data_IF_385364835513
#
_entry.id   IF_385364835513
#
_cell.length_a   1.000
_cell.length_b   1.000
_cell.length_c   1.000
_cell.angle_alpha   90.00
_cell.angle_beta   90.00
_cell.angle_gamma   90.00
#
_symmetry.space_group_name_H-M   'P 1'
#
loop_
_entity.id
_entity.type
_entity.pdbx_description
1 polymer ?
#
# COMPACT_ATOMS: atom_id res chain seq x y z
N UNK A 1 19.72 42.22 -39.16
CA UNK A 1 20.14 41.09 -38.32
C UNK A 1 19.50 41.56 -37.01
N UNK A 2 18.18 41.59 -36.79
CA UNK A 2 17.61 42.32 -35.09
C UNK A 2 15.66 41.53 -35.12
N UNK A 3 15.81 39.97 -35.70
CA UNK A 3 14.65 39.85 -35.37
C UNK A 3 14.85 37.97 -35.16
N UNK A 4 16.36 37.60 -35.00
CA UNK A 4 16.19 36.48 -34.79
C UNK A 4 16.60 36.29 -33.25
N UNK A 5 17.03 37.10 -32.64
CA UNK A 5 17.58 37.06 -31.01
C UNK A 5 16.21 37.02 -30.11
N UNK A 6 15.02 37.28 -30.63
CA UNK A 6 13.85 37.29 -29.26
C UNK A 6 13.04 35.62 -29.06
N UNK A 7 13.45 34.80 -30.38
CA UNK A 7 12.61 33.65 -30.36
C UNK A 7 13.74 32.86 -29.10
N UNK A 8 15.09 33.22 -29.15
CA UNK A 8 15.47 32.16 -28.46
C UNK A 8 15.19 32.43 -27.03
N UNK A 9 15.28 33.66 -26.66
CA UNK A 9 15.15 33.75 -25.55
C UNK A 9 13.55 33.37 -24.68
N UNK A 10 12.40 33.24 -25.63
CA UNK A 10 11.38 32.47 -24.85
C UNK A 10 11.40 30.84 -24.72
N UNK A 11 12.30 30.22 -25.34
CA UNK A 11 12.82 28.66 -24.98
C UNK A 11 13.26 28.51 -24.07
N UNK A 12 14.33 29.48 -23.38
CA UNK A 12 14.93 29.04 -21.87
C UNK A 12 14.43 29.81 -20.77
N UNK A 13 13.15 30.20 -20.96
CA UNK A 13 12.80 30.71 -19.29
C UNK A 13 11.21 29.86 -19.14
N UNK A 14 11.13 29.28 -19.71
CA UNK A 14 9.47 28.27 -19.73
C UNK A 14 9.65 27.15 -18.48
N UNK A 15 10.30 27.97 -17.69
CA UNK A 15 9.54 27.80 -16.15
C UNK A 15 7.83 27.72 -16.37
N UNK A 16 7.24 26.33 -16.72
CA UNK A 16 6.17 26.39 -16.68
C UNK A 16 5.76 26.25 -15.75
N UNK A 17 4.28 27.24 -15.20
CA UNK A 17 4.22 27.71 -13.55
C UNK A 17 3.56 26.16 -13.43
N UNK A 18 3.87 25.85 -12.68
CA UNK A 18 2.95 24.44 -11.83
C UNK A 18 1.78 24.68 -11.93
N UNK A 19 0.69 24.69 -13.11
CA UNK A 19 -0.42 24.68 -12.54
C UNK A 19 -1.46 23.67 -11.79
N UNK A 20 -1.31 23.41 -10.79
CA UNK A 20 -1.99 22.83 -9.47
C UNK A 20 -0.96 21.68 -8.99
N UNK A 21 -1.37 20.41 -8.28
CA UNK A 21 -1.03 19.62 -7.84
C UNK A 21 0.18 18.67 -8.00
N UNK A 22 -0.06 18.13 -9.42
CA UNK A 22 0.92 17.17 -10.68
C UNK A 22 2.19 17.68 -11.32
N UNK A 23 2.83 16.93 -11.37
CA UNK A 23 4.42 17.07 -11.87
C UNK A 23 4.00 16.97 -13.49
N UNK A 24 4.72 17.77 -14.76
CA UNK A 24 4.56 17.46 -15.64
C UNK A 24 4.27 16.10 -16.35
N UNK A 25 5.39 15.68 -15.47
CA UNK A 25 5.34 13.87 -16.01
C UNK A 25 3.78 13.27 -16.09
N UNK A 26 3.71 13.52 -14.81
CA UNK A 26 2.33 12.73 -14.10
C UNK A 26 0.84 13.33 -14.41
N UNK A 27 0.39 14.45 -14.93
CA UNK A 27 -0.38 15.34 -15.86
C UNK A 27 -0.37 14.94 -17.02
N UNK A 28 0.84 14.55 -17.90
CA UNK A 28 0.91 13.67 -19.41
C UNK A 28 -0.04 12.19 -19.16
N UNK A 29 0.15 11.42 -17.82
CA UNK A 29 -0.30 10.60 -17.54
C UNK A 29 -1.11 10.46 -17.60
N UNK A 30 -1.85 11.29 -16.49
CA UNK A 30 -2.93 11.66 -15.84
C UNK A 30 -3.85 11.74 -17.20
N UNK A 31 -3.52 12.96 -18.28
CA UNK A 31 -3.98 12.88 -19.63
C UNK A 31 -4.15 11.99 -20.57
N UNK A 32 -3.00 10.90 -20.37
CA UNK A 32 -3.25 9.83 -21.26
C UNK A 32 -4.46 8.59 -20.87
N UNK A 33 -4.73 8.61 -19.50
CA UNK A 33 -5.33 7.84 -18.89
C UNK A 33 -7.01 8.15 -19.21
N UNK A 34 -7.15 9.42 -18.95
CA UNK A 34 -8.84 10.55 -18.73
C UNK A 34 -8.71 10.04 -20.79
N UNK A 35 -7.96 10.09 -21.60
CA UNK A 35 -8.17 10.27 -22.89
C UNK A 35 -8.66 8.27 -23.14
N UNK A 36 -7.77 7.67 -22.82
CA UNK A 36 -8.27 6.60 -22.99
C UNK A 36 -9.37 5.78 -22.31
N UNK A 37 -9.24 6.42 -21.14
CA UNK A 37 -10.95 6.21 -20.49
C UNK A 37 -12.22 7.33 -19.61
N UNK A 38 -12.54 8.06 -20.55
CA UNK A 38 -13.54 8.97 -20.39
C UNK A 38 -14.39 8.41 -19.73
N UNK A 39 -14.76 7.23 -19.53
CA UNK A 39 -16.12 6.79 -18.65
C UNK A 39 -15.97 6.28 -17.01
N UNK A 40 -14.48 6.58 -16.78
CA UNK A 40 -14.13 6.47 -15.41
C UNK A 40 -14.01 7.65 -14.84
N UNK A 41 -14.75 8.44 -13.27
CA UNK A 41 -14.60 9.53 -12.77
C UNK A 41 -14.03 9.99 -12.01
N UNK A 42 -13.15 8.68 -11.58
CA UNK A 42 -12.36 8.89 -10.14
C UNK A 42 -10.95 7.93 -10.73
N UNK A 43 -9.73 8.75 -10.49
CA UNK A 43 -8.33 8.21 -10.63
C UNK A 43 -8.14 8.11 -9.35
N UNK A 44 -7.93 6.89 -8.74
CA UNK A 44 -7.06 6.92 -7.63
C UNK A 44 -5.40 6.54 -7.94
N UNK A 45 -4.89 7.91 -7.24
CA UNK A 45 -3.31 7.18 -7.11
C UNK A 45 -3.03 6.50 -5.77
N UNK A 46 -2.68 5.62 -5.72
CA UNK A 46 -1.73 5.05 -4.48
C UNK A 46 -0.29 5.32 -4.60
N UNK A 47 0.58 5.95 -3.85
CA UNK A 47 1.76 5.87 -4.11
C UNK A 47 2.41 4.72 -2.72
N UNK A 48 3.44 4.12 -3.52
CA UNK A 48 4.14 2.99 -2.59
C UNK A 48 5.76 3.24 -2.96
N UNK A 49 6.45 2.32 -1.78
CA UNK A 49 8.25 2.03 -1.87
C UNK A 49 7.61 0.49 -1.83
N UNK A 50 8.36 -0.34 -2.29
CA UNK A 50 8.05 -1.70 -2.33
C UNK A 50 9.75 -2.25 -2.65
N UNK A 51 10.63 -2.93 -2.16
CA UNK A 51 11.33 -3.34 -2.64
C UNK A 51 12.46 -2.47 -3.41
N UNK A 52 12.20 -1.02 -2.47
CA UNK A 52 13.51 0.24 -2.99
C UNK A 52 12.89 0.13 -4.16
N UNK A 53 11.78 0.08 -4.80
CA UNK A 53 10.96 1.21 -5.82
C UNK A 53 10.20 1.97 -5.82
N UNK A 54 10.01 3.08 -6.06
CA UNK A 54 8.83 3.75 -6.06
C UNK A 54 7.95 3.72 -6.91
N UNK A 55 6.83 3.76 -6.73
CA UNK A 55 6.06 3.10 -7.07
C UNK A 55 4.63 3.53 -7.56
N UNK A 56 3.53 4.03 -8.51
CA UNK A 56 2.37 4.97 -8.51
C UNK A 56 1.63 3.81 -9.28
N UNK A 57 0.61 3.30 -8.61
CA UNK A 57 -0.81 2.71 -8.84
C UNK A 57 -1.55 3.69 -8.78
N UNK A 58 -2.19 3.90 -10.92
CA UNK A 58 -2.83 4.42 -11.17
C UNK A 58 -4.47 3.75 -11.39
N UNK A 59 -5.58 4.24 -10.61
CA UNK A 59 -6.57 3.15 -11.36
C UNK A 59 -7.60 4.22 -11.30
N UNK A 60 -8.36 3.52 -12.44
CA UNK A 60 -9.34 3.89 -12.87
C UNK A 60 -10.86 3.37 -12.38
N UNK A 61 -11.58 4.83 -11.73
CA UNK A 61 -13.02 3.96 -10.94
C UNK A 61 -14.02 4.25 -11.35
N UNK A 62 -15.20 4.37 -11.05
CA UNK A 62 -16.35 4.42 -10.98
C UNK A 62 -16.86 5.55 -9.59
N UNK A 63 -16.12 4.70 -8.82
CA UNK A 63 -16.25 5.00 -7.18
C UNK A 63 -15.18 5.56 -6.57
N UNK A 64 -14.86 6.42 -5.50
CA UNK A 64 -14.26 6.56 -4.68
C UNK A 64 -13.70 5.52 -3.56
N UNK A 65 -12.74 5.62 -3.12
CA UNK A 65 -13.22 4.99 -1.74
C UNK A 65 -12.59 5.95 -1.01
N UNK A 66 -12.92 6.21 0.27
CA UNK A 66 -12.99 6.71 1.39
C UNK A 66 -11.32 6.59 2.43
N UNK A 67 -11.67 5.30 2.38
CA UNK A 67 -9.99 4.17 2.91
C UNK A 67 -9.04 4.35 2.23
N UNK A 68 -8.90 5.03 0.91
CA UNK A 68 -8.04 4.68 0.30
C UNK A 68 -7.85 6.27 -0.44
N UNK A 69 -8.13 6.92 0.51
CA UNK A 69 -8.01 8.89 0.43
C UNK A 69 -7.88 9.47 1.53
N UNK A 70 -6.71 10.29 1.37
CA UNK A 70 -6.15 11.17 2.39
C UNK A 70 -6.21 12.52 1.97
N UNK A 71 -6.11 12.65 0.51
CA UNK A 71 -6.52 14.13 -0.39
C UNK A 71 -6.84 13.98 -1.81
N UNK A 72 -7.12 15.16 -1.99
CA UNK A 72 -7.66 14.84 -3.59
C UNK A 72 -7.84 16.11 -4.55
N UNK A 73 -8.10 16.67 -5.85
CA UNK A 73 -7.81 17.03 -6.22
C UNK A 73 -9.10 17.16 -7.74
N UNK A 74 -9.60 18.14 -8.28
CA UNK A 74 -10.61 18.02 -9.17
C UNK A 74 -9.91 18.34 -10.15
N UNK A 75 -9.75 17.10 -11.12
CA UNK A 75 -8.60 17.64 -12.67
C UNK A 75 -9.33 17.06 -13.54
N UNK A 76 -9.79 17.98 -14.79
CA UNK A 76 -10.57 17.87 -15.89
C UNK A 76 -11.73 17.23 -15.45
N UNK A 77 -12.70 17.93 -14.77
CA UNK A 77 -14.18 16.87 -14.01
C UNK A 77 -13.87 15.55 -13.33
N UNK A 78 -12.45 15.39 -13.48
CA UNK A 78 -12.51 14.07 -12.93
C UNK A 78 -12.21 14.01 -11.40
N UNK A 79 -12.25 13.25 -10.24
CA UNK A 79 -11.44 13.16 -9.14
C UNK A 79 -10.09 12.62 -8.85
N UNK A 80 -9.44 12.97 -8.90
CA UNK A 80 -8.04 12.45 -8.56
C UNK A 80 -7.75 12.09 -7.19
N UNK A 81 -7.64 11.07 -6.65
CA UNK A 81 -7.91 10.71 -5.35
C UNK A 81 -6.33 10.42 -5.24
N UNK A 82 -5.53 10.69 -3.98
CA UNK A 82 -4.15 10.52 -3.53
C UNK A 82 -4.45 10.04 -1.81
N UNK A 83 -3.35 8.79 -1.92
CA UNK A 83 -2.79 7.71 -0.85
C UNK A 83 -1.69 7.77 -1.05
N UNK A 84 -0.74 7.92 0.06
CA UNK A 84 0.58 7.60 0.04
C UNK A 84 0.46 6.13 1.26
N UNK A 85 1.08 4.71 1.21
CA UNK A 85 1.23 3.99 2.07
C UNK A 85 2.49 4.09 3.25
N UNK A 86 3.63 4.91 2.80
CA UNK A 86 4.80 5.10 3.45
C UNK A 86 5.26 6.78 3.41
N UNK A 87 5.73 7.34 4.41
CA UNK A 87 6.15 8.59 4.91
C UNK A 87 7.65 8.88 3.63
N UNK A 88 7.73 8.80 2.73
CA UNK A 88 8.52 8.63 1.31
C UNK A 88 8.20 10.38 1.08
N UNK A 89 8.84 11.33 0.95
CA UNK A 89 8.92 12.48 0.53
C UNK A 89 8.67 12.08 -1.51
N UNK A 90 7.06 12.50 -1.70
CA UNK A 90 7.35 12.97 -3.30
C UNK A 90 6.53 13.86 -3.78
N UNK A 91 6.88 15.05 -2.81
CA UNK A 91 6.43 16.11 -3.50
C UNK A 91 6.33 16.65 -4.58
N UNK A 92 7.74 16.45 -5.48
CA UNK A 92 8.30 16.82 -7.14
C UNK A 92 7.25 16.04 -7.74
N UNK A 93 6.56 14.94 -7.29
CA UNK A 93 5.80 14.37 -8.17
C UNK A 93 4.22 15.05 -7.80
N UNK A 94 3.94 14.70 -6.80
CA UNK A 94 2.42 15.30 -6.25
C UNK A 94 3.08 16.46 -5.37
N UNK A 95 2.61 17.83 -5.43
CA UNK A 95 2.39 18.69 -4.65
C UNK A 95 1.30 18.87 -3.60
N UNK A 96 2.20 18.55 -2.49
CA UNK A 96 0.24 18.10 -1.17
C UNK A 96 -0.26 19.57 -0.95
N UNK A 97 0.43 20.82 -1.09
CA UNK A 97 -0.04 21.83 -0.92
C UNK A 97 -1.22 22.35 -1.74
N UNK A 98 -1.14 21.72 -2.74
CA UNK A 98 -2.56 22.10 -3.62
C UNK A 98 -3.23 21.38 -3.64
N UNK A 99 -3.13 20.03 -2.99
CA UNK A 99 -4.27 19.09 -2.76
C UNK A 99 -5.28 19.45 -1.51
N UNK A 100 -6.46 19.07 -1.76
CA UNK A 100 -7.25 19.25 -0.77
C UNK A 100 -7.33 18.02 0.00
N UNK A 101 -7.20 18.28 1.37
CA UNK A 101 -7.10 17.43 2.99
C UNK A 101 -8.51 16.73 2.55
N UNK A 102 -9.10 15.17 2.75
CA UNK A 102 -10.11 14.53 2.54
C UNK A 102 -10.06 14.36 4.62
N UNK A 103 -11.12 14.72 4.43
CA UNK A 103 -12.02 15.11 6.16
C UNK A 103 -12.69 13.72 6.47
N UNK A 104 -13.00 13.15 5.71
CA UNK A 104 -14.41 12.25 5.85
C UNK A 104 -15.45 12.06 5.29
N UNK A 105 -15.49 13.86 4.71
CA UNK A 105 -16.73 14.01 4.24
C UNK A 105 -17.22 13.66 3.10
N UNK A 106 -18.66 13.89 2.71
CA UNK A 106 -19.38 13.14 1.46
C UNK A 106 -18.29 14.02 0.55
N UNK A 107 -18.11 13.68 -0.98
CA UNK A 107 -17.71 14.63 -2.29
C UNK A 107 -18.76 14.42 -3.17
N UNK A 108 -18.81 15.35 -3.95
CA UNK A 108 -19.85 15.29 -4.98
C UNK A 108 -19.55 14.25 -6.59
N UNK A 109 -19.02 13.04 -5.76
CA UNK A 109 -18.75 11.68 -6.58
C UNK A 109 -18.70 10.59 -6.01
N UNK A 110 -19.56 9.77 -6.35
CA UNK A 110 -20.05 8.35 -6.42
C UNK A 110 -18.83 7.72 -5.27
N UNK A 111 -19.48 7.45 -3.77
CA UNK A 111 -18.57 6.71 -3.02
C UNK A 111 -19.02 5.18 -3.00
N UNK A 112 -18.30 4.17 -3.35
CA UNK A 112 -17.92 3.03 -3.60
C UNK A 112 -19.42 2.16 -2.40
N UNK A 113 -19.20 2.50 -1.36
CA UNK A 113 -20.23 1.97 -0.08
C UNK A 113 -21.49 2.92 -0.65
N UNK A 114 -21.66 3.53 -0.82
CA UNK A 114 -23.36 4.11 -1.58
C UNK A 114 -23.79 3.91 -2.96
N UNK A 115 -22.87 2.98 -4.01
CA UNK A 115 -23.08 3.12 -5.10
C UNK A 115 -23.51 1.46 -5.78
N UNK A 116 -23.98 1.21 -6.70
CA UNK A 116 -24.39 0.03 -7.08
C UNK A 116 -23.73 -0.27 -8.35
N UNK A 117 -22.88 0.80 -8.67
CA UNK A 117 -21.86 0.98 -10.28
C UNK A 117 -20.57 -0.43 -10.05
N UNK A 118 -20.65 -1.03 -10.05
CA UNK A 118 -19.76 -2.36 -10.17
C UNK A 118 -18.92 -2.44 -11.53
N UNK A 119 -17.57 -1.73 -11.68
CA UNK A 119 -16.61 -2.10 -12.66
C UNK A 119 -15.47 -2.83 -12.13
N UNK A 120 -15.07 -3.13 -13.98
CA UNK A 120 -13.61 -3.86 -13.56
C UNK A 120 -12.69 -2.36 -13.39
N UNK A 121 -11.66 -2.43 -12.03
CA UNK A 121 -10.73 -1.05 -12.03
C UNK A 121 -10.05 -1.58 -13.54
N UNK A 122 -9.45 -0.41 -13.96
CA UNK A 122 -8.24 -0.21 -15.07
C UNK A 122 -7.07 0.38 -14.17
N UNK A 123 -6.19 -0.47 -14.10
CA UNK A 123 -4.92 0.04 -12.97
C UNK A 123 -3.56 0.02 -14.29
N UNK A 124 -3.04 0.88 -14.15
CA UNK A 124 -1.50 1.20 -14.56
C UNK A 124 -0.47 1.09 -13.15
N UNK A 125 0.14 0.65 -13.34
CA UNK A 125 1.61 1.12 -12.39
C UNK A 125 2.82 1.32 -13.41
N UNK A 126 2.74 2.66 -12.46
CA UNK A 126 4.33 3.27 -13.03
C UNK A 126 5.55 3.44 -11.82
N UNK A 127 6.88 3.40 -12.02
CA UNK A 127 8.24 3.26 -11.58
C UNK A 127 8.11 4.95 -11.48
N UNK A 128 8.83 5.49 -10.59
CA UNK A 128 8.82 6.71 -10.31
C UNK A 128 10.82 6.45 -10.15
N UNK A 129 10.95 7.33 -11.52
CA UNK A 129 12.66 6.86 -12.11
C UNK A 129 13.48 7.90 -12.02
N UNK A 130 14.40 8.89 -10.97
CA UNK A 130 14.70 10.18 -10.79
C UNK A 130 13.69 11.07 -10.41
N UNK A 131 14.28 12.41 -10.09
CA UNK A 131 13.60 13.59 -9.93
C UNK A 131 11.99 14.09 -10.37
N UNK A 132 11.82 13.47 -11.20
CA UNK A 132 10.46 12.95 -11.36
C UNK A 132 9.85 12.60 -12.64
N UNK A 133 10.64 11.70 -13.26
CA UNK A 133 10.32 10.77 -14.67
C UNK A 133 9.32 9.52 -13.95
N UNK A 134 8.26 9.51 -14.50
CA UNK A 134 7.25 8.01 -14.55
C UNK A 134 7.90 6.73 -15.63
N UNK A 135 7.85 6.14 -15.44
CA UNK A 135 8.21 4.39 -16.30
C UNK A 135 6.93 4.12 -16.48
N UNK A 136 6.10 3.78 -17.46
CA UNK A 136 5.00 2.85 -17.28
C UNK A 136 5.74 1.20 -17.30
N UNK A 137 5.04 0.10 -16.41
CA UNK A 137 5.65 -1.16 -16.14
C UNK A 137 4.64 -1.78 -16.74
N UNK A 138 5.07 -2.64 -17.79
CA UNK A 138 3.92 -3.19 -18.74
C UNK A 138 3.94 -4.95 -18.02
N UNK A 139 4.55 -5.45 -17.14
CA UNK A 139 4.74 -6.11 -16.11
C UNK A 139 5.31 -5.71 -14.65
N UNK A 140 4.25 -5.29 -14.22
CA UNK A 140 4.68 -4.84 -13.10
C UNK A 140 5.00 -5.40 -12.34
N UNK A 141 4.21 -7.03 -11.88
CA UNK A 141 3.98 -8.68 -11.38
C UNK A 141 5.82 -8.70 -11.84
N UNK A 142 6.62 -8.53 -12.88
CA UNK A 142 8.25 -9.05 -12.46
C UNK A 142 9.03 -8.07 -11.58
N UNK A 143 8.71 -6.77 -11.47
CA UNK A 143 9.54 -6.10 -10.78
C UNK A 143 9.00 -6.09 -9.48
N UNK A 144 8.12 -6.19 -8.94
CA UNK A 144 7.50 -6.72 -7.96
C UNK A 144 7.16 -8.37 -7.52
N UNK A 145 8.90 -9.09 -8.44
CA UNK A 145 8.84 -10.20 -8.22
C UNK A 145 10.42 -10.24 -7.26
N UNK A 146 10.87 -11.10 -6.08
CA UNK A 146 11.03 -11.20 -5.07
C UNK A 146 12.36 -11.86 -5.79
N UNK A 147 13.84 -11.44 -5.84
CA UNK A 147 14.90 -11.74 -6.40
C UNK A 147 15.61 -12.97 -4.89
N UNK A 148 15.73 -12.36 -3.90
CA UNK A 148 16.08 -12.87 -2.98
C UNK A 148 15.14 -14.27 -2.22
N UNK A 149 15.60 -14.69 -1.69
CA UNK A 149 14.78 -15.68 -0.78
C UNK A 149 14.56 -14.79 0.54
N UNK A 150 13.54 -15.41 1.57
CA UNK A 150 13.25 -14.80 3.10
C UNK A 150 14.07 -15.94 3.64
N UNK A 151 15.00 -16.14 4.56
CA UNK A 151 15.42 -16.74 4.91
C UNK A 151 15.72 -16.33 6.67
N UNK A 152 15.62 -15.29 7.38
CA UNK A 152 15.54 -14.76 8.36
C UNK A 152 15.08 -16.02 9.44
N UNK A 153 14.80 -15.97 10.87
CA UNK A 153 15.06 -16.69 11.90
C UNK A 153 14.51 -16.14 13.02
N UNK A 154 14.34 -14.78 12.97
CA UNK A 154 14.29 -13.97 14.54
C UNK A 154 12.70 -13.76 14.63
N UNK A 155 12.85 -13.47 16.42
CA UNK A 155 11.45 -13.93 16.63
C UNK A 155 10.57 -15.04 16.63
N UNK A 156 10.38 -15.69 14.99
CA UNK A 156 9.60 -16.89 15.78
C UNK A 156 10.46 -18.21 15.85
N UNK A 157 10.06 -18.81 17.14
CA UNK A 157 10.70 -19.90 17.34
C UNK A 157 10.44 -21.15 17.08
N UNK A 158 9.02 -21.39 16.61
CA UNK A 158 8.51 -22.18 15.58
C UNK A 158 8.50 -22.14 14.52
N UNK A 159 9.75 -23.11 13.93
CA UNK A 159 10.34 -23.56 12.79
C UNK A 159 9.16 -23.42 11.45
N UNK A 160 8.34 -24.66 11.60
CA UNK A 160 7.34 -24.66 10.90
C UNK A 160 6.51 -23.16 10.43
N UNK A 161 5.90 -22.46 11.48
CA UNK A 161 5.81 -21.73 11.53
C UNK A 161 6.36 -20.43 10.75
N UNK A 162 7.96 -19.95 11.10
CA UNK A 162 8.95 -19.53 10.50
C UNK A 162 9.29 -19.58 9.18
N UNK A 163 9.07 -20.86 8.46
CA UNK A 163 9.35 -21.18 7.23
C UNK A 163 8.00 -20.79 6.21
N UNK A 164 6.94 -21.03 6.99
CA UNK A 164 5.13 -20.91 5.71
C UNK A 164 5.39 -18.89 6.32
N UNK A 165 6.09 -17.99 7.29
CA UNK A 165 5.85 -16.46 7.17
C UNK A 165 7.21 -16.39 6.48
N UNK A 166 8.24 -16.98 6.09
CA UNK A 166 9.39 -16.49 5.14
C UNK A 166 8.67 -16.88 3.61
N UNK A 167 8.16 -18.00 3.43
CA UNK A 167 7.34 -18.52 2.02
C UNK A 167 6.59 -17.42 1.72
N UNK A 168 5.43 -16.68 3.00
CA UNK A 168 4.37 -16.17 2.36
C UNK A 168 5.08 -14.64 2.09
N UNK A 169 5.97 -14.02 3.00
CA UNK A 169 6.51 -13.36 2.71
C UNK A 169 7.37 -12.69 0.93
N UNK A 170 7.87 -13.98 1.16
CA UNK A 170 8.54 -13.78 -0.41
C UNK A 170 7.79 -13.94 -1.46
N UNK A 171 6.44 -14.79 -1.55
CA UNK A 171 6.00 -14.96 -2.76
C UNK A 171 4.71 -13.43 -2.83
N UNK A 172 4.37 -12.67 -1.70
CA UNK A 172 3.29 -11.79 -1.58
C UNK A 172 4.03 -10.26 -1.11
N UNK A 173 4.93 -9.66 -2.35
CA UNK A 173 5.62 -7.96 -2.36
C UNK A 173 4.24 -7.58 -1.50
N UNK A 174 4.36 -6.92 -0.13
CA UNK A 174 3.72 -5.41 0.61
C UNK A 174 4.37 -4.40 1.26
N UNK A 175 4.05 -3.49 2.07
CA UNK A 175 4.33 -2.67 2.46
C UNK A 175 4.43 -3.01 3.49
N UNK A 176 3.72 -3.96 4.58
CA UNK A 176 4.10 -4.98 5.67
C UNK A 176 3.11 -5.92 5.80
N UNK A 177 3.49 -7.03 6.58
CA UNK A 177 2.55 -8.00 6.78
C UNK A 177 2.02 -7.94 8.47
N UNK A 178 0.64 -8.17 8.37
CA UNK A 178 0.22 -8.57 9.45
C UNK A 178 0.78 -10.33 10.12
N UNK A 179 1.02 -10.44 11.77
CA UNK A 179 1.28 -11.65 11.85
C UNK A 179 0.39 -11.71 13.31
N UNK A 180 -1.17 -12.14 13.06
CA UNK A 180 -2.05 -12.38 14.06
C UNK A 180 -1.64 -13.07 15.20
N UNK A 181 -2.04 -13.77 15.74
CA UNK A 181 -2.48 -14.46 16.90
C UNK A 181 -3.64 -14.52 17.85
N UNK A 182 -4.40 -16.01 17.63
CA UNK A 182 -5.29 -16.30 18.08
C UNK A 182 -5.55 -17.10 18.98
N UNK A 183 -6.68 -17.33 20.25
CA UNK A 183 -6.91 -18.99 20.64
C UNK A 183 -7.93 -19.07 20.80
N UNK A 184 -8.69 -20.49 20.29
CA UNK A 184 -10.18 -20.10 20.37
C UNK A 184 -10.30 -21.88 20.62
N UNK A 185 -11.05 -21.94 21.57
CA UNK A 185 -10.99 -23.50 22.36
C UNK A 185 -10.05 -23.79 22.54
N UNK A 186 -8.87 -23.45 22.90
CA UNK A 186 -7.62 -23.89 23.42
C UNK A 186 -7.03 -24.62 21.94
N UNK A 187 -7.20 -23.83 21.38
CA UNK A 187 -6.55 -23.94 19.68
C UNK A 187 -5.74 -22.89 19.01
N UNK A 188 -4.84 -22.97 18.84
CA UNK A 188 -3.75 -21.86 18.73
C UNK A 188 -4.06 -21.62 17.45
N UNK A 189 -4.16 -20.50 16.86
CA UNK A 189 -3.81 -19.83 15.36
C UNK A 189 -2.50 -18.89 14.54
N UNK A 190 -1.89 -18.72 14.36
CA UNK A 190 -1.95 -17.66 13.15
C UNK A 190 -2.28 -17.51 12.03
N UNK A 191 -2.00 -16.38 12.14
CA UNK A 191 -2.77 -15.08 10.77
C UNK A 191 -2.12 -14.62 10.19
N UNK A 192 -1.61 -14.42 8.67
CA UNK A 192 -1.12 -13.45 7.97
C UNK A 192 -1.49 -12.92 6.89
N UNK A 193 -1.19 -11.70 6.95
CA UNK A 193 -1.68 -11.14 5.47
C UNK A 193 -0.99 -10.03 5.25
N UNK A 194 -0.55 -9.88 4.14
CA UNK A 194 -0.08 -8.05 3.47
C UNK A 194 -1.00 -7.58 3.80
N UNK A 195 -0.30 -6.17 3.51
CA UNK A 195 -0.85 -4.85 4.43
C UNK A 195 -0.28 -3.32 4.03
N UNK A 196 -0.96 -2.74 4.28
CA UNK A 196 -0.66 -1.31 3.41
C UNK A 196 -0.02 -0.07 4.48
N UNK A 197 -0.98 -0.41 5.54
CA UNK A 197 -1.05 0.03 6.56
C UNK A 197 -0.86 -0.87 7.90
N UNK A 198 -0.79 -0.42 9.32
CA UNK A 198 -0.99 -0.74 10.53
C UNK A 198 -2.06 -0.34 11.48
N UNK A 199 -2.80 -1.11 12.58
CA UNK A 199 -3.39 -0.44 13.19
C UNK A 199 -2.67 0.41 14.53
N UNK A 200 -2.14 1.44 15.39
CA UNK A 200 -1.14 1.95 15.98
C UNK A 200 -1.87 1.76 17.35
N UNK A 201 -3.28 1.42 17.48
CA UNK A 201 -3.96 1.35 19.03
C UNK A 201 -3.98 0.22 19.41
N UNK A 202 -3.67 -0.96 18.16
CA UNK A 202 -4.19 -2.27 18.71
C UNK A 202 -2.79 -2.70 18.19
N UNK A 203 -1.99 -2.75 17.93
CA UNK A 203 -0.48 -3.60 17.77
C UNK A 203 0.07 -3.73 18.91
N UNK A 204 0.72 -5.13 18.90
CA UNK A 204 1.24 -5.47 20.07
C UNK A 204 3.09 -5.31 20.20
N UNK A 205 3.59 -5.56 18.80
CA UNK A 205 4.61 -4.83 18.90
C UNK A 205 4.92 -5.21 16.95
N UNK A 206 6.21 -5.38 16.57
CA UNK A 206 7.12 -5.52 15.39
C UNK A 206 8.57 -5.87 15.41
N UNK A 207 8.32 -6.66 14.20
CA UNK A 207 10.10 -6.62 13.70
C UNK A 207 10.06 -6.60 12.63
N UNK A 208 11.51 -6.68 11.96
CA UNK A 208 11.72 -7.15 10.96
C UNK A 208 12.50 -8.05 10.44
N UNK A 209 11.81 -8.75 9.13
CA UNK A 209 12.51 -9.96 8.80
C UNK A 209 13.18 -9.60 6.98
N UNK A 210 14.26 -9.65 7.27
CA UNK A 210 15.22 -9.18 6.03
C UNK A 210 14.47 -8.41 5.31
N UNK A 211 14.69 -7.05 6.07
CA UNK A 211 14.13 -6.15 5.97
C UNK A 211 12.56 -5.52 6.09
N UNK A 212 11.99 -6.83 6.11
CA UNK A 212 10.35 -6.52 5.60
C UNK A 212 9.72 -6.13 6.96
N UNK A 213 8.76 -5.21 7.40
CA UNK A 213 8.01 -5.21 8.40
C UNK A 213 6.60 -6.10 8.06
N UNK A 214 7.35 -6.69 10.16
CA UNK A 214 6.25 -7.79 10.50
C UNK A 214 5.23 -7.02 11.78
N UNK A 215 4.12 -7.13 11.79
CA UNK A 215 3.33 -5.87 12.61
C UNK A 215 2.60 -7.11 13.17
N UNK A 216 2.72 -7.04 14.77
CA UNK A 216 2.31 -8.37 15.51
C UNK A 216 0.47 -7.76 16.07
N UNK A 217 -0.07 -8.98 16.11
CA UNK A 217 -1.26 -8.71 16.86
C UNK A 217 -1.36 -9.93 17.64
N UNK A 218 -2.65 -9.85 18.96
CA UNK A 218 -2.54 -10.83 19.70
C UNK A 218 -1.46 -11.41 20.95
N UNK A 219 -0.35 -10.54 20.82
CA UNK A 219 1.00 -11.44 21.41
C UNK A 219 0.74 -12.11 22.42
N UNK A 220 -0.36 -12.04 23.24
CA UNK A 220 -0.88 -13.01 24.37
C UNK A 220 -1.14 -14.43 24.23
N UNK A 221 -1.47 -14.80 22.63
CA UNK A 221 -2.27 -15.72 22.28
C UNK A 221 -0.69 -16.38 21.45
N UNK A 222 0.19 -16.43 21.33
CA UNK A 222 1.59 -16.82 20.93
C UNK A 222 1.88 -17.51 21.52
N UNK A 223 2.10 -17.81 23.02
CA UNK A 223 2.60 -18.87 23.86
C UNK A 223 3.98 -18.55 23.70
N UNK A 224 4.88 -19.47 23.83
CA UNK A 224 6.58 -19.51 23.13
C UNK A 224 6.31 -19.56 21.52
N UNK A 225 5.69 -19.51 21.18
CA UNK A 225 6.02 -19.81 19.98
C UNK A 225 6.76 -18.26 18.90
N UNK A 226 7.01 -17.20 19.99
CA UNK A 226 7.81 -15.77 19.67
C UNK A 226 8.64 -15.83 20.75
N UNK A 227 9.90 -15.26 20.19
CA UNK A 227 11.31 -14.74 21.51
C UNK A 227 10.98 -13.61 21.24
N UNK A 228 10.54 -12.68 22.53
CA UNK A 228 9.77 -11.80 22.59
C UNK A 228 10.50 -10.67 22.99
N UNK A 229 12.02 -11.04 22.98
CA UNK A 229 13.05 -10.15 23.20
C UNK A 229 13.37 -9.45 22.31
N UNK A 230 13.15 -9.53 20.72
CA UNK A 230 13.47 -8.82 19.29
C UNK A 230 11.93 -7.98 19.39
N UNK A 231 11.13 -8.02 19.81
CA UNK A 231 9.80 -7.49 19.74
C UNK A 231 9.90 -6.05 19.84
N UNK A 232 9.73 -5.11 18.69
CA UNK A 232 10.04 -3.54 19.54
C UNK A 232 8.37 -3.16 19.15
N UNK A 233 8.59 -2.01 20.26
CA UNK A 233 6.82 -1.62 20.21
C UNK A 233 7.14 0.07 20.63
N UNK A 234 6.65 1.05 20.19
CA UNK A 234 6.97 2.98 20.63
C UNK A 234 5.67 2.91 20.64
N UNK A 235 5.41 3.70 21.35
CA UNK A 235 4.08 4.10 21.66
C UNK A 235 3.19 5.40 20.49
N UNK A 236 4.26 6.01 19.94
CA UNK A 236 4.19 7.02 18.67
C UNK A 236 3.79 6.11 17.62
N UNK A 237 4.01 4.94 17.45
CA UNK A 237 4.09 4.00 16.24
C UNK A 237 5.50 3.53 15.27
N UNK A 238 4.95 2.62 14.38
CA UNK A 238 6.23 2.54 14.39
C UNK A 238 7.01 3.37 12.81
N UNK A 239 8.13 3.52 12.67
CA UNK A 239 8.72 4.76 12.11
C UNK A 239 8.47 4.97 10.75
N UNK A 240 8.03 5.69 9.57
CA UNK A 240 8.23 5.67 8.18
C UNK A 240 6.84 4.86 7.68
N UNK A 241 5.87 3.95 8.77
CA UNK A 241 4.96 3.42 7.84
C UNK A 241 3.53 4.18 8.32
N UNK A 242 2.85 4.01 7.65
CA UNK A 242 1.41 4.44 7.48
C UNK A 242 0.60 3.70 9.02
N UNK A 243 -0.38 4.17 9.57
CA UNK A 243 -1.02 3.90 10.61
C UNK A 243 -3.05 4.03 10.41
N UNK A 244 -3.57 3.15 10.25
CA UNK A 244 -5.28 3.55 10.48
C UNK A 244 -5.98 2.26 11.03
N UNK A 245 -7.08 2.69 11.53
CA UNK A 245 -8.39 1.93 12.14
C UNK A 245 -7.99 0.68 11.51
N UNK A 246 -7.94 -0.37 12.06
CA UNK A 246 -8.71 -1.67 11.30
C UNK A 246 -10.05 -2.01 11.31
N UNK A 247 -10.86 -1.84 10.75
CA UNK A 247 -12.50 -2.45 11.48
C UNK A 247 -12.67 -3.89 10.49
N UNK A 248 -12.39 -4.54 9.48
CA UNK A 248 -12.57 -5.65 9.09
C UNK A 248 -11.07 -6.54 9.34
N UNK A 249 -11.04 -6.90 9.94
CA UNK A 249 -10.07 -8.04 10.40
C UNK A 249 -9.71 -9.16 9.54
N UNK A 250 -10.82 -9.73 8.33
CA UNK A 250 -10.89 -10.77 7.62
C UNK A 250 -10.70 -10.34 5.91
N UNK A 251 -10.55 -9.27 5.73
CA UNK A 251 -10.30 -8.20 4.61
C UNK A 251 -9.03 -7.51 4.31
N UNK A 252 -8.40 -8.00 3.14
CA UNK A 252 -8.33 -9.17 3.14
C UNK A 252 -8.31 -10.36 2.92
N UNK A 253 -9.01 -11.32 2.60
CA UNK A 253 -8.74 -12.49 3.35
C UNK A 253 -7.42 -13.03 3.88
N UNK A 254 -6.89 -13.05 5.10
CA UNK A 254 -5.94 -13.64 5.50
C UNK A 254 -5.57 -14.86 5.65
N UNK A 255 -4.38 -15.25 4.79
CA UNK A 255 -4.16 -16.77 5.30
C UNK A 255 -4.36 -17.41 6.53
N UNK A 256 -4.33 -18.33 7.09
CA UNK A 256 -4.77 -18.70 8.28
C UNK A 256 -4.21 -20.33 8.61
N UNK A 257 -3.16 -20.50 9.93
CA UNK A 257 -2.37 -21.13 10.25
C UNK A 257 -2.92 -21.90 10.94
N UNK A 258 -3.36 -22.99 11.74
CA UNK A 258 -3.59 -23.74 13.20
C UNK A 258 -1.80 -23.98 13.52
N UNK A 259 -1.78 -24.22 14.66
CA UNK A 259 -0.47 -25.03 15.52
C UNK A 259 -0.60 -25.47 16.48
N UNK A 260 -0.47 -26.70 16.35
CA UNK A 260 -0.35 -28.37 17.14
C UNK A 260 0.35 -28.06 18.24
N UNK A 261 0.38 -28.36 19.76
CA UNK A 261 0.78 -28.61 20.85
C UNK A 261 2.28 -29.31 20.42
N UNK A 262 2.70 -30.35 19.39
CA UNK A 262 3.53 -30.67 18.85
C UNK A 262 4.65 -29.70 17.81
N UNK A 263 4.17 -28.65 17.75
CA UNK A 263 4.81 -27.17 17.47
C UNK A 263 4.28 -27.61 15.71
N UNK A 264 3.65 -28.76 14.98
CA UNK A 264 3.41 -28.99 14.17
C UNK A 264 2.23 -27.30 13.31
N UNK A 265 1.95 -27.57 11.99
CA UNK A 265 1.16 -25.90 11.58
C UNK A 265 0.94 -26.80 10.76
N UNK A 266 -0.85 -25.85 9.98
CA UNK A 266 -1.48 -26.25 8.96
C UNK A 266 -1.88 -25.85 8.69
N UNK A 267 -1.72 -25.19 7.59
CA UNK A 267 -2.46 -23.74 6.14
C UNK A 267 -4.21 -24.87 6.49
N UNK A 268 -5.05 -23.38 6.92
CA UNK A 268 -6.43 -23.68 6.92
C UNK A 268 -7.06 -23.40 5.64
N UNK A 269 -7.85 -23.93 5.06
CA UNK A 269 -8.92 -24.05 3.96
C UNK A 269 -9.93 -22.53 4.13
N UNK A 270 -10.15 -22.06 3.64
CA UNK A 270 -11.08 -20.95 3.35
C UNK A 270 -12.36 -21.09 4.32
N UNK A 271 -13.41 -22.42 4.50
CA UNK A 271 -14.29 -23.13 5.34
C UNK A 271 -13.54 -23.11 6.52
N UNK A 272 -13.17 -24.07 6.54
CA UNK A 272 -12.35 -23.95 8.38
C UNK A 272 -12.12 -23.27 8.90
N UNK A 273 -11.31 -22.08 8.05
CA UNK A 273 -10.80 -20.87 8.76
C UNK A 273 -11.61 -19.27 8.75
N UNK A 274 -12.81 -19.61 8.24
CA UNK A 274 -13.98 -18.53 7.58
C UNK A 274 -14.45 -17.87 9.49
N UNK A 275 -14.20 -18.69 10.86
CA UNK A 275 -15.14 -17.94 11.74
C UNK A 275 -13.89 -17.92 12.75
N UNK A 276 -12.90 -18.12 12.60
CA UNK A 276 -10.97 -17.96 13.06
C UNK A 276 -10.88 -16.46 13.17
#
# INVERSE_FOLDING_TARGET
MKKIFFILFILLTSCVAKDGPFSPSLAMVLDGIINKNPEYNVIQIQASKLEGHELLFITCLHNYNPKMTESYYIYKNKLVTYFQTDENDRSYIIDHNFLYKYDGGKLNYNCIYSSKVTSEPKQQVYEIIGNNKLALLKRPEKIVCRKNKIEGNNVVLNKQLNEFINSYIYNNIDVLYELRFKEINNKHYAIIRSMIYYDKNKYDGYFFRDGNLVVIYGIDASENFLDKTWIKKDIRGIPNFKYRTIDEWNYPYPLKLEIFSNGNVKELSLSEGFAI
#
